data_IF_997927643346
#
_entry.id   IF_997927643346
#
_cell.length_a   1.000
_cell.length_b   1.000
_cell.length_c   1.000
_cell.angle_alpha   90.00
_cell.angle_beta   90.00
_cell.angle_gamma   90.00
#
_symmetry.space_group_name_H-M   'P 1'
#
loop_
_entity.id
_entity.type
_entity.pdbx_description
1 polymer ?
#
# COMPACT_ATOMS: atom_id res chain seq x y z
N UNK A 1 -8.40 6.34 -0.72
CA UNK A 1 -8.99 7.22 -2.01
C UNK A 1 -9.46 8.62 -1.23
N UNK A 2 -10.50 8.50 -0.46
CA UNK A 2 -10.69 10.46 -0.61
C UNK A 2 -9.64 11.14 0.06
N UNK A 3 -8.66 10.38 0.53
CA UNK A 3 -7.45 11.38 1.05
C UNK A 3 -6.68 12.19 -0.29
N UNK A 4 -6.31 10.83 -1.17
CA UNK A 4 -5.59 11.65 -2.30
C UNK A 4 -6.52 12.24 -3.36
N UNK A 5 -8.19 11.96 -3.63
CA UNK A 5 -8.90 12.57 -4.47
C UNK A 5 -9.15 14.40 -3.25
N UNK A 6 -9.18 14.56 -2.20
CA UNK A 6 -9.05 15.53 -1.53
C UNK A 6 -7.71 16.40 -1.84
N UNK A 7 -6.71 16.17 -2.03
CA UNK A 7 -5.40 16.73 -2.33
C UNK A 7 -5.32 17.51 -3.25
N UNK A 8 -6.51 16.97 -4.50
CA UNK A 8 -6.84 17.84 -5.33
C UNK A 8 -7.34 19.33 -5.19
N UNK A 9 -7.69 19.22 -4.12
CA UNK A 9 -8.88 20.65 -3.89
C UNK A 9 -7.72 20.89 -2.76
N UNK A 10 -7.16 20.55 -2.00
CA UNK A 10 -6.46 20.98 -0.51
C UNK A 10 -5.14 21.50 -1.04
N UNK A 11 -4.22 21.31 -2.11
CA UNK A 11 -3.01 21.73 -2.58
C UNK A 11 -3.35 23.45 -3.52
N UNK A 12 -3.67 24.52 -2.54
CA UNK A 12 -3.65 25.24 -3.14
C UNK A 12 -2.75 26.31 -2.05
N UNK A 13 -1.81 26.96 -3.11
CA UNK A 13 -0.27 28.42 -2.92
C UNK A 13 -1.45 29.13 -1.56
N UNK A 14 -2.77 29.47 -2.04
CA UNK A 14 -3.49 30.41 -1.38
C UNK A 14 -4.07 30.33 0.19
N UNK A 15 -4.09 28.77 0.58
CA UNK A 15 -4.41 28.52 1.97
C UNK A 15 -2.91 26.97 2.29
N UNK A 16 -2.00 27.04 2.51
CA UNK A 16 -0.67 25.94 2.82
C UNK A 16 -1.07 25.21 4.22
N UNK A 17 -1.86 25.79 4.93
CA UNK A 17 -3.02 24.93 5.62
C UNK A 17 -3.87 23.57 5.16
N UNK A 18 -4.41 24.02 4.05
CA UNK A 18 -5.01 22.97 3.64
C UNK A 18 -4.44 21.09 3.55
N UNK A 19 -3.16 21.50 3.17
CA UNK A 19 -3.05 20.26 2.78
C UNK A 19 -2.82 19.45 4.28
N UNK A 20 -3.05 19.79 5.61
CA UNK A 20 -3.22 19.27 7.18
C UNK A 20 -4.53 18.51 6.88
N UNK A 21 -5.33 18.41 6.53
CA UNK A 21 -7.14 17.72 6.04
C UNK A 21 -6.80 16.64 5.42
N UNK A 22 -6.22 16.28 3.80
CA UNK A 22 -6.22 14.87 3.88
C UNK A 22 -5.08 13.92 4.82
N UNK A 23 -4.38 14.45 5.33
CA UNK A 23 -2.96 13.81 6.19
C UNK A 23 -3.72 12.87 7.10
N UNK A 24 -4.43 13.10 7.77
CA UNK A 24 -5.31 12.13 8.61
C UNK A 24 -5.85 10.62 7.84
N UNK A 25 -6.71 11.01 6.86
CA UNK A 25 -7.38 10.01 5.81
C UNK A 25 -6.52 9.19 5.19
N UNK A 26 -4.87 9.67 4.76
CA UNK A 26 -4.12 8.88 4.05
C UNK A 26 -3.51 7.98 5.13
N UNK A 27 -3.27 8.99 6.18
CA UNK A 27 -2.41 7.92 7.29
C UNK A 27 -3.37 7.16 7.65
N UNK A 28 -4.64 7.34 8.49
CA UNK A 28 -5.16 6.41 8.45
C UNK A 28 -5.34 4.98 7.67
N UNK A 29 -5.63 4.85 6.45
CA UNK A 29 -5.37 4.08 4.89
C UNK A 29 -4.28 3.31 4.98
N UNK A 30 -3.66 3.81 5.39
CA UNK A 30 -1.98 3.34 5.14
C UNK A 30 -2.08 2.38 6.67
N UNK A 31 -1.83 3.15 7.42
CA UNK A 31 -2.15 2.52 8.88
C UNK A 31 -3.26 1.30 9.02
N UNK A 32 -3.94 0.98 8.15
CA UNK A 32 -5.00 0.14 8.25
C UNK A 32 -3.97 -1.28 7.20
N UNK A 33 -3.62 -0.54 5.89
CA UNK A 33 -2.61 -1.96 5.47
C UNK A 33 -1.76 -2.45 6.02
N UNK A 34 -0.68 -1.41 6.99
CA UNK A 34 0.99 -2.40 7.25
C UNK A 34 -0.15 -2.89 8.35
N UNK A 35 -1.25 -2.97 9.35
CA UNK A 35 -1.48 -3.89 10.32
C UNK A 35 -2.54 -5.08 9.25
N UNK A 36 -2.71 -4.93 8.66
CA UNK A 36 -4.13 -5.98 7.82
C UNK A 36 -2.74 -6.84 6.86
N UNK A 37 -2.06 -6.32 6.44
CA UNK A 37 -0.86 -7.50 5.77
C UNK A 37 -0.17 -8.15 6.56
N UNK A 38 0.67 -7.77 7.69
CA UNK A 38 0.92 -8.82 8.51
C UNK A 38 0.12 -10.32 8.82
N UNK A 39 -0.77 -9.60 9.46
CA UNK A 39 -2.24 -10.65 9.81
C UNK A 39 -2.82 -11.57 8.69
N UNK A 40 -2.91 -10.67 7.24
CA UNK A 40 -3.44 -12.30 6.16
C UNK A 40 -1.90 -13.06 5.79
N UNK A 41 -0.78 -12.36 6.46
CA UNK A 41 0.74 -13.21 6.39
C UNK A 41 0.40 -14.53 7.14
N UNK A 42 0.29 -14.09 8.46
CA UNK A 42 0.03 -15.16 9.36
C UNK A 42 -0.62 -16.47 9.20
N UNK A 43 -1.86 -15.60 8.52
CA UNK A 43 -3.02 -16.79 8.17
C UNK A 43 -2.54 -17.46 6.97
N UNK A 44 -1.88 -17.20 6.31
CA UNK A 44 -1.37 -18.10 5.08
C UNK A 44 -0.21 -18.75 5.77
N UNK A 45 0.52 -18.65 6.65
CA UNK A 45 1.61 -19.41 7.02
C UNK A 45 0.80 -20.49 7.99
N UNK A 46 -0.43 -19.97 8.80
CA UNK A 46 -0.69 -21.29 9.77
C UNK A 46 -1.76 -22.15 8.29
N UNK A 47 -2.11 -21.71 7.86
CA UNK A 47 -2.38 -22.58 6.48
C UNK A 47 -1.58 -23.21 5.50
N UNK A 48 -0.65 -23.25 5.43
CA UNK A 48 0.37 -23.99 4.68
C UNK A 48 0.75 -24.70 5.76
N UNK A 49 1.38 -24.40 7.11
CA UNK A 49 1.54 -25.23 8.19
C UNK A 49 0.81 -26.68 8.47
N UNK A 50 -0.68 -26.32 8.32
CA UNK A 50 -1.77 -27.32 8.54
C UNK A 50 -1.52 -28.45 7.67
N UNK A 51 -0.89 -28.11 6.21
CA UNK A 51 -0.84 -28.61 4.89
C UNK A 51 0.28 -29.51 4.94
N UNK A 52 1.63 -28.45 5.00
CA UNK A 52 3.00 -29.15 5.08
C UNK A 52 3.24 -29.62 6.44
N UNK A 53 3.02 -29.39 7.17
CA UNK A 53 3.51 -29.61 8.99
C UNK A 53 4.53 -28.80 9.40
N UNK A 54 5.26 -27.87 8.10
CA UNK A 54 6.30 -27.17 8.45
C UNK A 54 6.05 -25.59 8.35
N UNK A 55 6.78 -25.23 9.50
CA UNK A 55 6.24 -23.78 10.14
C UNK A 55 6.95 -22.83 9.33
N UNK A 56 7.04 -22.51 8.34
CA UNK A 56 7.43 -21.56 7.23
C UNK A 56 7.63 -19.66 7.13
N UNK A 57 7.68 -19.47 8.07
CA UNK A 57 7.57 -18.12 8.68
C UNK A 57 8.29 -16.95 7.86
N UNK A 58 9.93 -17.53 8.43
CA UNK A 58 10.82 -16.98 7.50
C UNK A 58 10.88 -16.88 5.91
N UNK A 59 10.30 -17.82 5.36
CA UNK A 59 10.30 -17.74 3.85
C UNK A 59 8.97 -16.42 3.29
N UNK A 60 7.82 -16.72 3.59
CA UNK A 60 6.92 -15.88 3.66
C UNK A 60 7.35 -14.94 3.77
N UNK A 61 7.54 -13.94 5.59
CA UNK A 61 8.56 -12.90 5.83
C UNK A 61 8.83 -12.13 4.39
N UNK A 62 10.39 -12.76 4.07
CA UNK A 62 11.38 -12.52 3.46
C UNK A 62 10.33 -12.40 1.76
N UNK A 63 10.12 -13.23 1.01
CA UNK A 63 9.26 -12.87 0.08
C UNK A 63 8.21 -11.66 -0.07
N UNK A 64 7.39 -11.30 1.29
CA UNK A 64 6.54 -10.32 0.93
C UNK A 64 8.01 -9.06 1.38
N UNK A 65 9.01 -8.88 2.16
CA UNK A 65 9.23 -7.39 2.08
C UNK A 65 10.40 -7.41 0.98
N UNK A 66 11.09 -8.57 0.30
CA UNK A 66 10.98 -8.65 -1.02
C UNK A 66 10.40 -7.50 -2.09
N UNK A 67 9.49 -8.13 -2.17
CA UNK A 67 8.20 -7.54 -3.12
C UNK A 67 8.07 -6.14 -2.87
N UNK A 68 7.99 -6.16 -1.65
CA UNK A 68 7.95 -4.36 -1.38
C UNK A 68 9.09 -3.54 -1.80
N UNK A 69 10.14 -3.65 -1.64
CA UNK A 69 11.28 -3.48 -2.09
C UNK A 69 11.09 -3.23 -3.47
N UNK A 70 11.39 -4.52 -4.02
CA UNK A 70 11.15 -3.97 -5.70
C UNK A 70 9.63 -3.52 -6.55
N UNK A 71 8.90 -2.99 -5.18
CA UNK A 71 7.81 -1.97 -5.81
C UNK A 71 7.96 -0.71 -5.51
N UNK A 72 9.49 -0.33 -4.12
CA UNK A 72 9.91 1.03 -3.76
C UNK A 72 10.60 1.49 -4.73
N UNK A 73 11.60 0.12 -5.59
CA UNK A 73 12.94 0.44 -6.83
C UNK A 73 11.78 0.62 -8.02
N UNK A 74 10.73 0.18 -8.18
CA UNK A 74 9.84 0.60 -9.66
C UNK A 74 9.55 1.56 -9.65
N UNK A 75 8.47 2.33 -8.15
CA UNK A 75 8.58 3.25 -7.87
C UNK A 75 9.34 4.72 -7.89
N UNK A 76 10.28 4.67 -7.60
CA UNK A 76 11.68 5.50 -7.51
C UNK A 76 12.00 5.32 -9.28
N UNK A 77 12.46 4.66 -9.36
CA UNK A 77 12.80 4.59 -11.17
C UNK A 77 11.62 5.32 -12.32
N UNK A 78 10.20 4.69 -11.89
CA UNK A 78 9.17 5.06 -12.60
C UNK A 78 9.10 6.89 -12.13
N UNK A 79 9.09 7.46 -11.00
CA UNK A 79 9.10 8.45 -10.98
C UNK A 79 9.73 9.61 -11.24
N UNK A 80 11.30 9.22 -11.54
CA UNK A 80 11.87 9.84 -12.63
C UNK A 80 11.40 9.96 -13.77
N UNK A 81 10.78 9.34 -14.66
CA UNK A 81 10.11 9.35 -16.35
C UNK A 81 9.39 9.72 -16.23
N UNK A 82 8.42 9.52 -15.40
CA UNK A 82 7.17 10.49 -14.87
C UNK A 82 7.17 11.90 -15.18
N UNK A 83 8.02 12.27 -13.69
CA UNK A 83 9.04 13.53 -14.21
C UNK A 83 9.29 14.50 -15.33
N UNK A 84 10.09 13.83 -15.86
CA UNK A 84 10.36 13.91 -17.41
C UNK A 84 9.13 14.05 -18.65
N UNK A 85 8.20 13.01 -18.57
CA UNK A 85 7.51 13.36 -18.93
C UNK A 85 6.37 14.55 -18.95
N UNK A 86 6.31 14.74 -17.59
CA UNK A 86 5.40 16.02 -17.07
C UNK A 86 5.70 17.33 -18.12
N UNK A 87 7.47 17.43 -18.35
CA UNK A 87 7.84 18.31 -18.84
C UNK A 87 8.46 19.10 -18.04
N UNK A 88 9.19 18.51 -16.35
CA UNK A 88 9.75 19.61 -15.39
C UNK A 88 11.26 19.40 -15.97
N UNK A 89 11.60 20.97 -15.69
CA UNK A 89 13.01 21.23 -16.00
C UNK A 89 13.70 21.59 -14.59
N UNK A 90 14.66 20.81 -14.44
CA UNK A 90 15.54 21.79 -12.88
C UNK A 90 15.89 23.17 -12.95
N UNK A 91 16.29 23.35 -14.11
CA UNK A 91 17.04 24.62 -14.42
C UNK A 91 16.00 25.96 -14.01
N UNK A 92 14.60 25.56 -14.02
CA UNK A 92 13.74 26.62 -14.06
C UNK A 92 13.35 26.84 -12.72
N UNK A 93 13.58 25.65 -11.38
CA UNK A 93 13.29 26.04 -10.16
C UNK A 93 11.72 25.73 -10.19
N UNK A 94 11.57 26.92 -9.35
CA UNK A 94 10.01 27.21 -8.76
C UNK A 94 9.29 27.89 -10.16
N UNK A 95 9.86 28.00 -11.13
CA UNK A 95 9.19 28.95 -12.48
C UNK A 95 8.64 27.92 -13.16
N UNK A 96 8.21 26.92 -12.78
CA UNK A 96 7.61 25.93 -13.64
C UNK A 96 6.11 25.97 -14.90
N UNK A 97 5.60 25.96 -15.31
CA UNK A 97 4.58 26.10 -16.39
C UNK A 97 3.65 25.60 -15.35
N UNK A 98 2.75 26.52 -15.58
CA UNK A 98 1.29 25.88 -15.17
C UNK A 98 0.75 24.92 -15.19
N UNK A 99 0.94 24.26 -16.60
CA UNK A 99 0.53 22.84 -17.36
C UNK A 99 1.46 21.80 -16.39
N UNK A 100 2.62 21.71 -16.63
CA UNK A 100 3.95 20.86 -15.82
C UNK A 100 3.27 20.86 -14.15
N UNK A 101 3.12 22.23 -13.48
CA UNK A 101 2.33 21.70 -12.22
C UNK A 101 1.22 20.88 -12.03
N UNK A 102 0.42 21.25 -12.43
CA UNK A 102 -1.04 20.54 -12.85
C UNK A 102 -0.78 19.07 -13.34
N UNK A 103 -0.04 19.04 -14.12
CA UNK A 103 -0.01 17.61 -14.48
C UNK A 103 0.77 16.53 -13.61
N UNK A 104 1.74 17.30 -12.83
CA UNK A 104 2.80 16.73 -11.52
C UNK A 104 1.66 16.65 -10.21
N UNK A 105 0.61 17.34 -10.06
CA UNK A 105 -0.18 17.31 -9.10
C UNK A 105 -1.52 16.25 -9.60
N UNK A 106 -1.48 16.19 -10.83
CA UNK A 106 -2.32 15.05 -11.05
C UNK A 106 -1.80 13.77 -11.33
N UNK A 107 -0.76 13.67 -11.58
CA UNK A 107 0.16 12.44 -10.85
C UNK A 107 0.42 11.81 -9.76
N UNK A 108 0.44 13.09 -8.43
CA UNK A 108 0.50 12.71 -7.18
C UNK A 108 -0.77 12.17 -6.48
N UNK A 109 -2.03 12.61 -7.10
CA UNK A 109 -3.26 12.56 -6.32
C UNK A 109 -4.06 10.91 -7.05
N UNK A 110 -3.76 10.91 -9.01
CA UNK A 110 -4.38 9.68 -9.50
C UNK A 110 -3.90 8.61 -9.47
N UNK A 111 -1.91 8.74 -9.29
CA UNK A 111 -1.50 7.55 -9.67
C UNK A 111 -1.69 6.78 -8.14
N UNK A 112 -1.26 7.11 -7.03
CA UNK A 112 -1.31 6.59 -5.61
C UNK A 112 -3.03 6.06 -5.65
N UNK A 113 -4.04 6.98 -6.06
CA UNK A 113 -5.23 6.72 -5.93
C UNK A 113 -5.35 5.74 -7.06
N UNK A 114 -5.18 4.87 -8.30
CA UNK A 114 -5.46 4.15 -8.65
C UNK A 114 -4.85 2.98 -8.65
N UNK A 115 -3.72 3.00 -7.72
CA UNK A 115 -2.65 1.78 -7.26
C UNK A 115 -3.62 1.16 -6.07
N UNK A 116 -3.82 2.19 -5.12
CA UNK A 116 -4.54 1.60 -4.35
C UNK A 116 -6.10 1.17 -4.16
N UNK A 117 -6.94 1.16 -5.46
CA UNK A 117 -7.83 1.00 -6.12
C UNK A 117 -7.46 -0.92 -6.46
N UNK A 118 -6.48 -0.98 -7.15
CA UNK A 118 -6.12 -2.64 -7.37
C UNK A 118 -5.47 -3.07 -6.00
N UNK A 119 -5.04 -2.55 -5.41
CA UNK A 119 -5.10 -3.20 -3.61
C UNK A 119 -5.71 -3.21 -3.33
N UNK A 120 -6.89 -2.78 -2.97
CA UNK A 120 -8.01 -3.39 -2.60
C UNK A 120 -9.05 -4.21 -3.18
N UNK A 121 -8.61 -3.69 -4.10
CA UNK A 121 -9.25 -5.27 -5.42
C UNK A 121 -9.05 -6.70 -5.22
N UNK A 122 -7.72 -6.65 -4.80
CA UNK A 122 -6.76 -7.85 -4.47
C UNK A 122 -6.87 -8.15 -3.16
N UNK A 123 -7.24 -7.54 -1.84
CA UNK A 123 -7.66 -7.82 -0.96
C UNK A 123 -9.15 -8.69 -0.61
N UNK A 124 -9.71 -7.95 -1.79
CA UNK A 124 -11.07 -8.11 -1.66
C UNK A 124 -11.35 -9.60 -2.65
N UNK A 125 -10.38 -10.19 -3.65
CA UNK A 125 -10.42 -11.47 -3.99
C UNK A 125 -9.92 -12.08 -3.22
N UNK A 126 -9.58 -12.01 -1.88
CA UNK A 126 -8.80 -13.09 -1.18
C UNK A 126 -9.67 -13.62 -0.58
N UNK A 127 -9.10 -15.33 -0.66
CA UNK A 127 -10.30 -16.39 0.10
C UNK A 127 -9.65 -16.72 1.04
N UNK A 128 -9.04 -16.68 2.19
CA UNK A 128 -8.94 -16.68 3.61
C UNK A 128 -9.96 -15.68 4.27
N UNK A 129 -11.00 -16.46 4.96
CA UNK A 129 -12.17 -15.78 5.43
C UNK A 129 -11.80 -15.79 6.63
N UNK A 130 -12.59 -14.76 7.95
CA UNK A 130 -12.49 -15.35 9.62
C UNK A 130 -12.60 -17.03 9.80
N UNK A 131 -14.06 -17.08 9.30
CA UNK A 131 -14.18 -18.49 9.43
C UNK A 131 -13.21 -19.60 9.24
N UNK A 132 -12.57 -19.57 7.94
CA UNK A 132 -11.36 -20.27 7.47
C UNK A 132 -10.34 -20.60 8.60
N UNK A 133 -9.91 -18.85 8.90
CA UNK A 133 -8.57 -18.80 9.76
C UNK A 133 -8.89 -19.46 11.25
N UNK A 134 -10.09 -19.25 11.73
CA UNK A 134 -10.54 -19.50 12.82
C UNK A 134 -10.27 -21.51 12.73
N UNK A 135 -11.35 -21.99 11.94
CA UNK A 135 -11.26 -23.48 11.87
C UNK A 135 -9.83 -23.84 11.23
N UNK A 136 -8.68 -23.12 10.98
CA UNK A 136 -7.46 -23.39 10.54
C UNK A 136 -6.86 -23.29 11.73
N UNK A 137 -6.88 -22.05 12.98
CA UNK A 137 -6.72 -22.04 13.98
C UNK A 137 -6.65 -23.42 15.12
N UNK A 138 -7.69 -23.63 15.10
CA UNK A 138 -9.02 -24.93 16.06
C UNK A 138 -8.08 -26.02 15.67
N UNK A 139 -7.81 -26.76 14.07
CA UNK A 139 -7.18 -27.30 13.74
C UNK A 139 -5.69 -28.28 14.57
N UNK A 140 -4.87 -26.05 14.82
CA UNK A 140 -3.43 -26.30 14.99
C UNK A 140 -3.07 -26.70 16.36
N UNK A 141 -4.34 -25.83 17.12
CA UNK A 141 -4.16 -25.86 18.55
C UNK A 141 -4.42 -27.45 19.13
N UNK A 142 -5.55 -28.45 18.36
CA UNK A 142 -5.60 -29.53 18.51
C UNK A 142 -4.29 -30.22 18.25
N UNK A 143 -3.38 -30.44 17.20
CA UNK A 143 -2.45 -30.83 16.80
C UNK A 143 -1.21 -30.73 17.68
N UNK A 144 -1.55 -29.35 18.40
CA UNK A 144 0.29 -29.12 18.72
C UNK A 144 0.04 -28.28 20.39
N UNK A 145 -1.13 -28.42 20.89
CA UNK A 145 -1.72 -27.61 22.21
C UNK A 145 -2.00 -25.82 21.49
N UNK A 146 -2.33 -25.21 22.61
CA UNK A 146 -2.56 -24.14 22.72
C UNK A 146 -1.07 -23.16 22.71
N UNK A 147 -0.88 -22.83 22.01
CA UNK A 147 0.54 -21.99 21.50
C UNK A 147 0.00 -20.43 22.02
N UNK A 148 0.39 -20.08 23.07
CA UNK A 148 0.32 -18.31 23.37
C UNK A 148 0.98 -17.19 22.64
#
# INVERSE_FOLDING_TARGET
>A
MLGYALKWFCYSPDYPLLVLLPAPLIAFGLGGLFTLMPSMMADIVDLDELKTHERREGMYGSIYWWVVKLGMAAALAGGGVLLEATGFHVDLGGQQSATTITLMRAADAFIPALTSLVAIYAVWTYPITEETARATREALEKRRGVVV
#
